data_IF_767980930517
#
_entry.id   IF_767980930517
#
_cell.length_a   1.000
_cell.length_b   1.000
_cell.length_c   1.000
_cell.angle_alpha   90.00
_cell.angle_beta   90.00
_cell.angle_gamma   90.00
#
_symmetry.space_group_name_H-M   'P 1'
#
loop_
_entity.id
_entity.type
_entity.pdbx_description
1 polymer ?
#
# COMPACT_ATOMS: atom_id res chain seq x y z
N UNK A 1 10.24 -14.00 -28.96
CA UNK A 1 8.90 -14.54 -28.93
C UNK A 1 7.51 -13.27 -29.28
N UNK A 2 7.13 -13.40 -30.64
CA UNK A 2 6.20 -12.68 -31.25
C UNK A 2 5.13 -12.44 -30.21
N UNK A 3 5.10 -10.95 -29.60
CA UNK A 3 3.49 -10.35 -29.35
C UNK A 3 2.89 -10.45 -29.97
N UNK A 4 1.36 -10.99 -30.06
CA UNK A 4 0.12 -11.06 -30.91
C UNK A 4 -0.11 -9.47 -30.49
N UNK A 5 0.41 -8.53 -31.66
CA UNK A 5 -0.40 -7.42 -31.99
C UNK A 5 -1.75 -7.24 -32.64
N UNK A 6 -2.77 -7.10 -31.98
CA UNK A 6 -4.05 -7.14 -32.35
C UNK A 6 -4.01 -5.93 -33.76
N UNK A 7 -4.31 -6.59 -34.64
CA UNK A 7 -4.17 -5.77 -35.82
C UNK A 7 -5.31 -4.27 -36.00
N UNK A 8 -4.35 -3.32 -36.10
CA UNK A 8 -4.71 -1.63 -36.13
C UNK A 8 -6.08 -2.17 -37.47
N UNK A 9 -6.91 -1.14 -36.77
CA UNK A 9 -8.11 -0.97 -37.68
C UNK A 9 -7.44 -0.92 -39.58
N UNK A 10 -7.80 -0.89 -40.34
CA UNK A 10 -7.83 -0.64 -41.46
C UNK A 10 -7.67 1.08 -41.72
N UNK A 11 -8.42 1.39 -41.49
CA UNK A 11 -8.88 2.78 -41.69
C UNK A 11 -8.28 3.98 -40.79
N UNK A 12 -7.55 3.24 -39.58
CA UNK A 12 -6.35 4.22 -39.27
C UNK A 12 -4.98 4.16 -39.70
N UNK A 13 -4.45 2.98 -40.61
CA UNK A 13 -3.43 2.95 -41.36
C UNK A 13 -3.22 3.81 -42.69
N UNK A 14 -4.54 3.43 -42.78
CA UNK A 14 -4.81 4.70 -44.32
C UNK A 14 -4.69 6.11 -44.11
N UNK A 15 -5.35 6.04 -43.07
CA UNK A 15 -5.56 7.51 -42.88
C UNK A 15 -4.49 8.00 -42.09
N UNK A 16 -3.17 7.62 -41.58
CA UNK A 16 -1.74 7.79 -40.96
C UNK A 16 -0.68 8.09 -42.31
N UNK A 17 -0.81 6.69 -43.54
CA UNK A 17 -0.21 6.94 -44.81
C UNK A 17 -0.60 8.46 -45.28
N UNK A 18 -2.05 8.60 -45.85
CA UNK A 18 -2.37 9.87 -46.90
C UNK A 18 -2.22 11.07 -45.80
N UNK A 19 -2.16 10.84 -44.33
CA UNK A 19 -1.81 11.97 -43.52
C UNK A 19 0.00 12.08 -43.08
N UNK A 20 0.57 11.73 -43.36
CA UNK A 20 1.76 11.31 -42.89
C UNK A 20 1.98 11.59 -41.39
N UNK A 21 1.07 11.18 -40.96
CA UNK A 21 0.65 10.90 -39.03
C UNK A 21 1.43 9.56 -39.14
N UNK A 22 2.39 9.05 -37.88
CA UNK A 22 2.82 7.71 -37.41
C UNK A 22 1.77 6.79 -36.54
N UNK A 23 1.67 5.91 -37.09
CA UNK A 23 0.74 4.71 -36.53
C UNK A 23 0.78 4.89 -35.71
N UNK A 24 1.95 4.66 -34.71
CA UNK A 24 2.48 4.68 -33.40
C UNK A 24 1.91 5.67 -32.33
N UNK A 25 1.84 7.19 -32.74
CA UNK A 25 1.32 8.59 -32.18
C UNK A 25 -0.18 8.15 -32.29
N UNK A 26 -0.60 8.15 -30.80
CA UNK A 26 -1.88 8.03 -30.22
C UNK A 26 -2.58 8.96 -29.46
N UNK A 27 -2.13 9.59 -29.49
CA UNK A 27 -2.45 10.98 -28.64
C UNK A 27 -4.00 11.85 -28.81
N UNK A 28 -4.49 12.20 -27.98
CA UNK A 28 -6.30 12.70 -28.19
C UNK A 28 -6.32 13.97 -28.78
N UNK A 29 -4.92 14.82 -29.44
CA UNK A 29 -5.00 15.13 -30.70
C UNK A 29 -5.49 14.73 -31.35
N UNK A 30 -4.46 13.75 -32.17
CA UNK A 30 -4.38 13.05 -33.41
C UNK A 30 -5.64 12.25 -33.15
N UNK A 31 -6.25 11.65 -31.98
CA UNK A 31 -7.21 11.00 -32.54
C UNK A 31 -8.18 11.82 -33.20
N UNK A 32 -8.93 12.93 -32.20
CA UNK A 32 -9.81 14.04 -32.46
C UNK A 32 -9.86 14.04 -33.97
N UNK A 33 -8.25 14.54 -34.45
CA UNK A 33 -7.97 14.65 -35.96
C UNK A 33 -8.65 13.50 -36.60
N UNK A 34 -8.48 12.45 -36.55
CA UNK A 34 -8.46 11.28 -37.33
C UNK A 34 -10.46 11.21 -37.26
N UNK A 35 -10.80 11.29 -36.00
CA UNK A 35 -12.17 11.17 -35.72
C UNK A 35 -12.78 12.20 -37.00
N UNK A 36 -12.26 13.16 -36.65
CA UNK A 36 -12.86 14.58 -37.55
C UNK A 36 -12.43 14.47 -38.98
N UNK A 37 -11.36 13.79 -39.49
CA UNK A 37 -11.16 13.48 -41.32
C UNK A 37 -12.34 12.40 -41.44
N UNK A 38 -11.40 11.10 -40.96
CA UNK A 38 -12.02 10.04 -41.25
C UNK A 38 -13.18 9.41 -40.70
N UNK A 39 -14.11 10.39 -40.14
CA UNK A 39 -15.65 10.12 -39.62
C UNK A 39 -15.10 9.00 -39.08
N UNK A 40 -14.82 8.83 -37.95
CA UNK A 40 -14.33 7.47 -36.83
C UNK A 40 -15.49 7.16 -36.39
N UNK A 41 -15.52 6.26 -36.06
CA UNK A 41 -16.82 5.89 -35.01
C UNK A 41 -16.21 5.83 -33.62
N UNK A 42 -16.95 5.85 -32.02
CA UNK A 42 -16.32 5.99 -31.24
C UNK A 42 -15.90 4.51 -31.07
N UNK A 43 -16.73 3.62 -31.53
CA UNK A 43 -15.85 2.06 -31.05
C UNK A 43 -14.09 1.99 -31.99
N UNK A 44 -14.69 2.58 -33.10
CA UNK A 44 -12.96 2.22 -33.67
C UNK A 44 -12.06 3.23 -32.96
N UNK A 45 -12.68 4.56 -31.99
CA UNK A 45 -11.69 5.08 -31.54
C UNK A 45 -11.27 4.51 -30.36
N UNK A 46 -12.05 3.91 -29.03
CA UNK A 46 -11.99 3.01 -28.28
C UNK A 46 -10.53 2.07 -28.28
N UNK A 47 -11.10 0.92 -29.74
CA UNK A 47 -10.19 0.06 -30.37
C UNK A 47 -8.49 0.45 -30.35
N UNK A 48 -8.11 2.03 -30.96
CA UNK A 48 -7.31 2.61 -30.98
C UNK A 48 -6.49 3.15 -29.57
N UNK A 49 -7.38 3.26 -28.84
CA UNK A 49 -6.97 3.82 -27.12
C UNK A 49 -6.50 2.19 -26.83
N UNK A 50 -7.78 1.15 -26.99
CA UNK A 50 -6.81 0.65 -26.28
C UNK A 50 -5.76 -0.47 -26.82
N UNK A 51 -5.20 -0.11 -27.91
CA UNK A 51 -3.64 -0.37 -28.33
C UNK A 51 -2.79 0.29 -27.85
N UNK A 52 -2.88 0.92 -26.69
CA UNK A 52 -1.37 1.18 -25.88
C UNK A 52 -1.35 -0.01 -25.09
N UNK A 53 0.21 -0.23 -24.63
CA UNK A 53 0.53 -1.37 -24.67
C UNK A 53 0.01 -1.55 -22.96
N UNK A 54 -0.20 -2.79 -22.58
CA UNK A 54 -1.26 -3.13 -21.16
C UNK A 54 -0.96 -2.58 -20.07
N UNK A 55 0.65 -2.05 -20.22
CA UNK A 55 1.18 -1.64 -18.97
C UNK A 55 0.66 -0.35 -18.52
N UNK A 56 0.27 0.59 -19.47
CA UNK A 56 0.01 1.49 -19.31
C UNK A 56 -1.41 1.72 -18.90
N UNK A 57 -2.36 0.63 -18.78
CA UNK A 57 -3.82 0.72 -18.32
C UNK A 57 -4.22 0.59 -16.87
N UNK A 58 -3.26 -0.82 -17.13
CA UNK A 58 -3.17 -0.99 -15.57
C UNK A 58 -2.90 -0.38 -14.13
N UNK A 59 -1.50 0.36 -14.32
CA UNK A 59 -1.55 1.22 -13.45
C UNK A 59 -2.14 3.03 -13.09
N UNK A 60 -3.22 3.26 -13.62
CA UNK A 60 -3.91 4.65 -13.60
C UNK A 60 -3.83 5.29 -12.28
N UNK A 61 -4.25 4.76 -11.49
CA UNK A 61 -3.96 4.90 -9.88
C UNK A 61 -2.79 5.69 -9.78
N UNK A 62 -1.67 5.38 -10.12
CA UNK A 62 0.38 5.37 -9.48
C UNK A 62 0.52 7.23 -10.03
N UNK A 63 0.97 7.81 -9.16
CA UNK A 63 1.61 9.20 -9.40
C UNK A 63 1.62 9.10 -10.95
N UNK A 64 1.18 10.13 -11.67
CA UNK A 64 1.03 9.90 -13.09
C UNK A 64 2.58 10.39 -13.76
N UNK A 65 3.35 11.67 -12.76
CA UNK A 65 4.68 11.94 -13.26
C UNK A 65 6.04 10.84 -13.07
N UNK A 66 5.34 9.58 -11.99
CA UNK A 66 6.11 8.45 -12.10
C UNK A 66 5.80 7.31 -12.26
N UNK A 67 5.18 7.19 -13.37
CA UNK A 67 4.83 5.70 -14.01
C UNK A 67 5.89 5.16 -14.94
N UNK A 68 6.70 6.22 -15.79
CA UNK A 68 7.84 5.85 -16.24
C UNK A 68 8.85 5.40 -15.74
N UNK A 69 9.16 6.16 -14.37
CA UNK A 69 10.56 5.90 -13.64
C UNK A 69 10.23 4.79 -12.52
N UNK A 70 11.60 3.75 -13.09
CA UNK A 70 11.62 2.25 -12.77
C UNK A 70 12.30 2.20 -11.68
N UNK A 71 12.71 3.29 -10.63
CA UNK A 71 12.80 3.70 -9.69
C UNK A 71 11.76 3.93 -8.46
N UNK A 72 10.86 4.45 -9.33
CA UNK A 72 9.72 5.17 -8.20
C UNK A 72 9.21 4.83 -7.22
N UNK A 73 8.72 3.18 -7.27
CA UNK A 73 8.34 2.43 -6.04
C UNK A 73 9.63 2.08 -5.49
N UNK A 74 10.72 1.61 -5.59
CA UNK A 74 11.60 1.43 -4.83
C UNK A 74 12.17 2.65 -3.91
N UNK A 75 12.35 4.02 -4.35
CA UNK A 75 12.05 5.08 -3.77
C UNK A 75 10.96 5.86 -2.63
N UNK A 76 10.10 5.09 -2.74
CA UNK A 76 8.80 5.00 -2.30
C UNK A 76 9.05 4.59 -0.86
N UNK A 77 9.15 3.01 -1.04
CA UNK A 77 9.13 2.12 -0.21
C UNK A 77 10.50 2.04 0.60
N UNK A 78 11.75 2.57 0.14
CA UNK A 78 12.75 3.24 1.10
C UNK A 78 12.47 3.90 1.79
N UNK A 79 12.11 5.60 1.32
CA UNK A 79 11.71 6.17 2.31
C UNK A 79 10.49 5.98 3.47
N UNK A 80 9.63 5.16 2.81
CA UNK A 80 8.29 4.74 3.81
C UNK A 80 9.45 3.67 5.40
N UNK A 81 10.06 2.64 4.34
CA UNK A 81 10.32 1.62 5.74
C UNK A 81 11.41 3.01 6.79
N UNK A 82 12.44 3.42 6.26
CA UNK A 82 13.34 4.06 6.77
C UNK A 82 11.95 5.11 7.95
N UNK A 83 10.79 6.03 7.57
CA UNK A 83 10.42 6.71 8.50
C UNK A 83 9.45 5.40 9.50
N UNK A 84 9.10 4.58 9.18
CA UNK A 84 8.56 3.48 9.78
C UNK A 84 9.50 2.84 11.20
N UNK A 85 10.71 2.62 10.39
CA UNK A 85 11.71 2.36 11.46
C UNK A 85 12.46 3.54 12.98
N UNK A 86 11.84 4.93 12.16
CA UNK A 86 12.30 5.71 13.33
C UNK A 86 12.02 5.93 14.65
N UNK A 87 12.57 5.78 15.09
CA UNK A 87 12.19 5.84 16.87
C UNK A 87 11.29 7.26 17.36
N UNK A 88 11.36 8.40 16.54
CA UNK A 88 10.59 9.30 16.85
C UNK A 88 9.22 9.33 15.71
N UNK A 89 9.05 8.91 14.70
CA UNK A 89 7.62 8.32 14.60
C UNK A 89 6.90 7.94 15.45
N UNK A 90 5.29 8.69 15.36
CA UNK A 90 4.07 8.02 16.48
C UNK A 90 3.46 6.67 15.70
N UNK A 91 3.43 6.07 16.81
CA UNK A 91 2.91 4.54 16.58
C UNK A 91 1.67 4.54 15.67
N UNK A 92 0.46 5.54 15.49
CA UNK A 92 -0.63 5.43 14.35
C UNK A 92 0.19 6.48 13.36
N UNK A 93 1.11 6.61 13.30
CA UNK A 93 2.10 6.98 11.93
C UNK A 93 3.08 6.00 10.89
N UNK A 94 3.60 5.24 11.85
CA UNK A 94 3.78 3.93 11.49
C UNK A 94 2.88 2.67 10.96
N UNK A 95 1.68 2.93 11.66
CA UNK A 95 0.58 2.14 10.99
C UNK A 95 0.26 2.83 9.86
N UNK A 96 -0.09 3.93 9.21
CA UNK A 96 -0.71 4.15 8.42
C UNK A 96 1.00 4.36 7.10
N UNK A 97 2.00 4.52 7.46
CA UNK A 97 3.08 4.29 6.34
C UNK A 97 2.92 3.24 6.25
N UNK A 98 2.69 1.85 7.01
CA UNK A 98 2.66 0.92 6.60
C UNK A 98 1.33 0.34 5.57
N UNK A 99 0.59 1.14 5.81
CA UNK A 99 -0.44 0.85 4.47
C UNK A 99 -0.27 1.71 3.32
N UNK A 100 0.28 2.73 3.92
CA UNK A 100 0.67 3.86 2.41
C UNK A 100 1.44 2.71 1.49
N UNK A 101 3.00 1.98 2.25
CA UNK A 101 3.64 1.30 1.64
C UNK A 101 3.15 0.42 0.61
N UNK A 102 2.04 -0.62 1.52
CA UNK A 102 1.60 -2.16 0.93
C UNK A 102 0.37 -0.54 -0.75
N UNK A 103 -0.01 0.05 0.22
CA UNK A 103 -1.17 0.85 -1.11
C UNK A 103 0.07 1.13 -2.46
N UNK A 104 1.09 1.76 -2.08
CA UNK A 104 1.88 1.92 -3.33
C UNK A 104 2.38 0.29 -3.93
N UNK A 105 2.88 -0.34 -3.12
CA UNK A 105 2.46 -1.67 -4.35
C UNK A 105 1.97 -2.49 -4.76
N UNK A 106 0.15 -1.60 -4.81
CA UNK A 106 -1.03 -2.16 -5.38
C UNK A 106 -0.94 -1.69 -6.59
N UNK A 107 -0.98 -0.35 -6.03
CA UNK A 107 -0.76 0.83 -7.46
C UNK A 107 0.13 0.88 -8.17
N UNK A 108 1.52 0.77 -8.27
CA UNK A 108 2.41 1.26 -9.24
C UNK A 108 2.75 0.19 -10.12
N UNK A 109 3.21 0.16 -11.07
CA UNK A 109 3.32 -0.54 -11.84
C UNK A 109 3.79 -2.32 -12.40
N UNK A 110 3.60 -2.75 -12.91
CA UNK A 110 4.35 -4.21 -12.70
C UNK A 110 5.56 -3.84 -13.28
N UNK A 111 6.21 -3.39 -13.93
CA UNK A 111 7.77 -2.79 -14.47
C UNK A 111 8.56 -2.48 -13.37
N UNK A 112 7.82 -1.69 -12.08
CA UNK A 112 8.62 -1.41 -11.13
C UNK A 112 7.99 -2.32 -9.95
N UNK A 113 7.71 -3.35 -10.19
CA UNK A 113 7.33 -4.50 -9.07
C UNK A 113 6.43 -4.50 -8.29
N UNK A 114 5.25 -3.64 -8.76
CA UNK A 114 3.90 -3.41 -8.03
C UNK A 114 2.69 -4.09 -8.69
N UNK A 115 1.30 -4.21 -8.51
CA UNK A 115 0.51 -4.56 -9.17
C UNK A 115 -0.50 -4.08 -10.20
N UNK A 116 -0.27 -3.44 -10.59
CA UNK A 116 -0.48 -2.06 -11.13
C UNK A 116 -2.19 -1.98 -11.55
N UNK A 117 -2.51 -1.91 -9.75
CA UNK A 117 -4.27 -2.05 -9.70
C UNK A 117 -4.90 -0.64 -9.94
N UNK A 118 -6.10 -0.85 -10.19
CA UNK A 118 -7.08 0.64 -10.23
C UNK A 118 -6.83 1.23 -9.17
N UNK A 119 -7.97 1.96 -8.66
CA UNK A 119 -8.61 2.44 -7.43
C UNK A 119 -9.23 1.68 -7.28
N UNK A 120 -10.21 1.39 -8.15
CA UNK A 120 -12.00 0.42 -7.71
C UNK A 120 -11.40 -1.41 -7.30
N UNK A 121 -10.32 -1.75 -8.26
CA UNK A 121 -9.56 -2.92 -7.67
C UNK A 121 -8.84 -2.70 -6.30
N UNK A 122 -7.96 -1.94 -6.21
CA UNK A 122 -7.33 -1.80 -4.97
C UNK A 122 -8.53 -1.48 -3.53
N UNK A 123 -9.86 -0.40 -3.92
CA UNK A 123 -10.03 -1.06 -2.56
C UNK A 123 -11.16 -1.63 -2.16
N UNK A 124 -11.53 -2.57 -3.44
CA UNK A 124 -12.27 -3.71 -3.83
C UNK A 124 -11.59 -5.10 -3.12
N UNK A 125 -10.09 -5.10 -3.01
CA UNK A 125 -9.05 -6.24 -2.65
C UNK A 125 -9.29 -7.21 -1.50
N UNK A 126 -10.21 -8.09 -1.67
CA UNK A 126 -9.80 -9.16 -0.74
C UNK A 126 -9.03 -10.04 -0.42
N UNK A 127 -8.68 -10.27 0.62
CA UNK A 127 -7.77 -11.89 1.16
C UNK A 127 -7.66 -12.45 -0.37
N UNK A 128 -8.78 -13.15 0.06
CA UNK A 128 -8.78 -14.63 -1.14
C UNK A 128 -8.37 -14.03 -2.57
N UNK A 129 -8.65 -12.67 -3.21
CA UNK A 129 -8.23 -12.14 -4.53
C UNK A 129 -6.68 -11.51 -4.38
N UNK A 130 -6.43 -11.19 -3.42
CA UNK A 130 -5.15 -11.26 -3.42
C UNK A 130 -4.01 -12.27 -3.40
N UNK A 131 -4.19 -13.72 -2.77
CA UNK A 131 -3.73 -14.47 -2.49
C UNK A 131 -3.12 -15.19 -4.34
N UNK A 132 -4.29 -14.55 -5.45
CA UNK A 132 -4.26 -14.85 -6.44
C UNK A 132 -2.79 -13.74 -7.09
N UNK A 133 -2.77 -12.68 -6.63
CA UNK A 133 -1.93 -12.16 -7.87
C UNK A 133 -1.04 -11.59 -6.33
N UNK A 134 -0.72 -12.60 -5.42
CA UNK A 134 0.95 -12.21 -4.60
C UNK A 134 1.90 -13.03 -4.87
N UNK A 135 1.96 -13.78 -6.59
CA UNK A 135 3.19 -14.26 -6.89
C UNK A 135 3.41 -13.22 -8.02
N UNK A 136 2.55 -12.35 -7.83
CA UNK A 136 2.90 -11.06 -9.33
C UNK A 136 3.60 -9.86 -8.57
N UNK A 137 3.87 -9.70 -7.19
CA UNK A 137 4.38 -8.47 -6.24
C UNK A 137 6.07 -9.24 -6.71
N UNK A 138 6.53 -8.19 -7.12
CA UNK A 138 8.15 -7.71 -6.96
C UNK A 138 8.69 -8.22 -6.05
N UNK A 139 9.96 -7.68 -6.24
CA UNK A 139 10.63 -8.59 -4.91
C UNK A 139 12.36 -7.70 -5.60
N UNK A 140 13.15 -6.62 -4.39
CA UNK A 140 13.90 -6.33 -4.69
C UNK A 140 15.57 -7.04 -3.94
N UNK A 141 16.56 -6.62 -4.10
CA UNK A 141 17.70 -6.92 -3.22
C UNK A 141 17.66 -6.27 -2.51
N UNK A 142 17.38 -5.36 -1.69
CA UNK A 142 17.34 -3.98 -0.27
C UNK A 142 16.21 -4.55 0.18
N UNK A 143 15.92 -5.58 1.14
CA UNK A 143 14.76 -5.20 2.12
C UNK A 143 14.34 -4.33 2.03
N UNK A 144 14.30 -3.06 2.32
CA UNK A 144 13.74 -1.33 2.58
C UNK A 144 13.28 -1.29 1.31
N UNK A 145 13.52 -1.59 0.32
CA UNK A 145 12.68 -1.11 -1.29
C UNK A 145 12.21 -2.28 -1.64
N UNK A 146 11.94 -3.04 -0.88
CA UNK A 146 11.30 -4.76 -1.93
C UNK A 146 10.08 -4.86 -1.09
N UNK A 147 9.28 -4.61 -2.43
CA UNK A 147 7.55 -4.99 -2.51
C UNK A 147 6.99 -5.69 -1.76
N UNK A 148 7.66 -7.05 -1.89
CA UNK A 148 7.38 -8.62 -1.10
C UNK A 148 7.31 -7.89 0.53
N UNK A 149 8.17 -7.25 1.14
CA UNK A 149 8.54 -7.19 2.43
C UNK A 149 7.33 -5.83 2.80
N UNK A 150 7.21 -5.43 1.77
CA UNK A 150 6.10 -4.46 2.21
C UNK A 150 4.65 -4.68 2.39
N UNK A 151 3.92 -6.01 1.27
CA UNK A 151 3.38 -6.35 1.69
C UNK A 151 3.34 -7.64 2.50
N UNK A 152 4.67 -8.41 2.91
CA UNK A 152 4.24 -9.29 4.44
C UNK A 152 3.93 -8.04 5.55
N UNK A 153 4.42 -6.95 5.69
CA UNK A 153 4.62 -6.06 6.87
C UNK A 153 3.16 -5.90 7.22
N UNK A 154 2.65 -5.63 6.11
CA UNK A 154 1.03 -4.98 6.08
C UNK A 154 0.46 -6.27 6.33
N UNK A 155 0.21 -7.66 5.69
CA UNK A 155 -0.49 -8.44 6.44
C UNK A 155 -0.46 -8.73 7.66
N UNK A 156 1.54 -8.50 8.16
CA UNK A 156 1.20 -8.93 9.90
C UNK A 156 0.70 -8.00 10.51
N UNK A 157 0.13 -6.40 9.98
CA UNK A 157 -0.42 -5.35 10.68
C UNK A 157 -2.41 -5.96 10.94
N UNK A 158 -2.63 -6.43 9.72
CA UNK A 158 -3.70 -7.13 9.65
C UNK A 158 -4.44 -8.38 10.18
N UNK A 159 -3.22 -9.60 10.54
CA UNK A 159 -3.15 -10.58 11.18
C UNK A 159 -3.13 -9.96 12.63
N UNK A 160 -3.01 -9.48 13.17
CA UNK A 160 -2.54 -8.54 14.32
C UNK A 160 -4.26 -8.03 15.04
N UNK A 161 -4.93 -7.60 13.47
CA UNK A 161 -6.02 -6.68 14.05
C UNK A 161 -7.09 -8.18 13.59
N UNK A 162 -7.36 -8.86 12.91
CA UNK A 162 -7.67 -10.11 12.83
C UNK A 162 -8.74 -11.12 13.47
N UNK A 163 -7.24 -11.48 14.17
CA UNK A 163 -7.50 -12.32 15.62
C UNK A 163 -7.27 -11.69 16.74
N UNK A 164 -6.81 -10.31 17.11
CA UNK A 164 -7.17 -9.84 18.58
C UNK A 164 -7.08 -8.29 18.94
N UNK A 165 -7.61 -8.11 20.39
CA UNK A 165 -7.54 -6.88 20.61
C UNK A 165 -6.63 -5.59 19.92
N UNK A 166 -7.00 -4.38 20.30
CA UNK A 166 -6.72 -3.54 19.88
C UNK A 166 -5.48 -2.85 20.62
N UNK A 167 -5.25 -3.59 21.55
CA UNK A 167 -3.56 -3.59 21.99
C UNK A 167 -2.63 -4.20 21.68
N UNK A 168 -3.11 -5.15 20.69
CA UNK A 168 -1.82 -5.87 20.18
C UNK A 168 -1.59 -5.27 18.62
N UNK A 169 -2.32 -4.36 18.05
CA UNK A 169 -1.91 -3.82 16.72
C UNK A 169 -1.41 -2.45 17.75
N UNK A 170 -1.37 -1.80 18.65
CA UNK A 170 -0.64 -1.11 18.84
C UNK A 170 0.69 -1.57 19.52
N UNK A 171 0.78 -2.67 20.27
CA UNK A 171 1.98 -3.47 20.52
C UNK A 171 3.18 -3.62 19.13
N UNK A 172 2.26 -3.95 18.36
CA UNK A 172 2.67 -4.15 17.14
C UNK A 172 3.48 -2.87 16.18
N UNK A 173 2.35 -2.09 16.60
CA UNK A 173 2.67 -0.39 15.86
C UNK A 173 4.14 0.10 16.48
N UNK A 174 4.10 -0.24 17.91
CA UNK A 174 5.33 0.45 19.07
C UNK A 174 6.38 -0.43 18.33
N UNK A 175 6.04 -1.64 18.07
CA UNK A 175 7.66 -2.51 17.82
C UNK A 175 8.08 -1.49 15.97
N UNK A 176 9.53 -1.39 16.24
CA UNK A 176 10.02 -1.31 15.29
C UNK A 176 10.57 -2.53 14.58
N UNK A 177 10.94 -2.75 13.26
CA UNK A 177 10.89 -3.48 12.59
C UNK A 177 12.39 -4.28 12.88
N UNK A 178 12.29 -5.51 13.59
CA UNK A 178 13.60 -6.03 13.85
C UNK A 178 14.55 -6.69 12.88
N UNK A 179 15.98 -6.07 12.84
CA UNK A 179 16.67 -6.27 11.54
C UNK A 179 16.69 -7.95 11.44
N UNK A 180 16.50 -8.52 10.31
CA UNK A 180 16.31 -9.60 10.12
C UNK A 180 18.08 -9.74 9.01
N UNK A 181 18.35 -11.16 8.80
CA UNK A 181 19.87 -11.59 8.13
C UNK A 181 19.27 -11.49 6.78
N UNK A 182 17.73 -11.78 6.35
CA UNK A 182 17.35 -11.95 5.02
C UNK A 182 15.90 -11.16 4.83
N UNK A 183 15.23 -11.60 3.79
CA UNK A 183 14.13 -10.58 3.60
C UNK A 183 13.00 -11.23 4.24
N UNK A 184 12.00 -10.08 5.06
CA UNK A 184 11.22 -10.42 5.99
C UNK A 184 9.60 -11.44 4.91
N UNK A 185 9.84 -11.49 3.68
CA UNK A 185 8.52 -11.83 3.29
C UNK A 185 9.37 -13.17 3.22
N UNK A 186 10.62 -13.73 3.27
CA UNK A 186 10.98 -15.00 3.17
C UNK A 186 10.78 -16.14 4.58
N UNK A 187 10.16 -15.33 5.05
CA UNK A 187 9.68 -15.71 6.56
C UNK A 187 8.41 -16.32 6.95
N UNK A 188 7.94 -17.33 7.46
CA UNK A 188 6.24 -17.72 7.35
C UNK A 188 5.46 -16.57 7.42
N UNK A 189 4.48 -16.70 6.54
CA UNK A 189 3.17 -15.65 6.67
C UNK A 189 3.05 -15.70 8.58
N UNK A 190 2.72 -14.43 8.68
CA UNK A 190 2.62 -13.91 10.21
C UNK A 190 1.67 -14.70 10.82
N UNK A 191 0.24 -14.50 9.99
CA UNK A 191 -0.50 -15.64 9.99
C UNK A 191 -1.33 -16.41 8.86
N UNK A 192 -1.02 -17.47 8.56
CA UNK A 192 -0.91 -18.62 7.36
C UNK A 192 -2.25 -18.78 7.13
N UNK A 193 -3.51 -17.93 7.57
CA UNK A 193 -4.42 -18.39 6.93
C UNK A 193 -4.96 -16.54 6.84
N UNK A 194 -4.42 -15.99 6.48
CA UNK A 194 -4.62 -14.66 6.20
C UNK A 194 -5.63 -14.51 4.82
N UNK A 195 -5.66 -15.69 3.90
CA UNK A 195 -6.22 -15.78 2.71
C UNK A 195 -7.43 -15.63 3.08
N UNK A 196 -8.02 -16.91 3.91
CA UNK A 196 -9.66 -17.30 4.61
C UNK A 196 -10.05 -16.31 5.36
N UNK A 197 -9.75 -14.92 5.80
CA UNK A 197 -9.82 -14.14 6.89
C UNK A 197 -11.57 -13.20 6.20
N UNK A 198 -12.57 -14.07 6.67
CA UNK A 198 -14.15 -13.39 6.63
C UNK A 198 -14.39 -12.27 6.97
N UNK A 199 -13.46 -11.72 8.09
CA UNK A 199 -14.05 -10.60 9.44
C UNK A 199 -12.92 -9.73 8.88
N UNK A 200 -12.41 -10.02 7.74
CA UNK A 200 -11.76 -8.97 7.31
C UNK A 200 -11.73 -8.58 6.09
N UNK A 201 -12.73 -8.36 5.59
CA UNK A 201 -13.02 -8.66 4.08
C UNK A 201 -12.19 -7.47 3.02
N UNK A 202 -11.41 -6.34 3.57
CA UNK A 202 -10.83 -5.75 2.79
C UNK A 202 -9.01 -5.55 3.07
N UNK A 203 -8.04 -5.58 2.27
CA UNK A 203 -7.41 -5.00 2.19
C UNK A 203 -6.47 -3.96 2.60
N UNK A 204 -7.38 -3.14 2.72
CA UNK A 204 -6.95 -1.38 2.91
C UNK A 204 -8.17 -0.64 3.58
N UNK A 205 -7.78 -1.55 5.11
CA UNK A 205 -9.21 -0.69 5.78
C UNK A 205 -8.82 0.52 5.97
N UNK A 206 -10.16 1.29 6.71
CA UNK A 206 -9.99 3.27 7.32
C UNK A 206 -8.96 2.83 8.45
N UNK A 207 -8.01 3.94 8.71
CA UNK A 207 -7.69 3.66 10.07
C UNK A 207 -8.23 5.10 10.65
N UNK A 208 -8.70 4.78 11.90
CA UNK A 208 -9.11 6.08 12.88
C UNK A 208 -7.90 6.90 13.10
N UNK A 209 -8.46 8.06 13.63
CA UNK A 209 -7.57 9.22 14.39
C UNK A 209 -6.78 8.02 15.94
N UNK A 210 -7.15 7.51 15.87
CA UNK A 210 -6.71 6.31 16.99
C UNK A 210 -5.87 5.07 16.90
N UNK A 211 -5.60 4.52 15.67
CA UNK A 211 -5.63 3.66 15.04
C UNK A 211 -6.18 2.69 15.07
N UNK A 212 -7.28 2.93 15.10
CA UNK A 212 -8.42 1.80 15.32
C UNK A 212 -8.75 1.52 13.63
N UNK A 213 -8.26 -0.20 13.01
CA UNK A 213 -8.49 -0.77 11.81
C UNK A 213 -10.37 -0.70 11.34
N UNK A 214 -10.86 -0.42 10.28
CA UNK A 214 -11.94 -0.71 10.18
C UNK A 214 -12.44 -1.73 9.83
N UNK A 215 -12.65 -2.65 10.81
CA UNK A 215 -13.23 -4.14 9.92
C UNK A 215 -14.28 -4.24 9.04
N UNK A 216 -14.91 -3.14 8.41
CA UNK A 216 -16.14 -4.42 8.01
C UNK A 216 -16.41 -3.20 6.14
N UNK A 217 -15.40 -1.95 6.31
CA UNK A 217 -15.51 -1.09 5.11
C UNK A 217 -13.94 -1.19 4.55
N UNK A 218 -13.15 -0.94 3.34
CA UNK A 218 -12.51 -0.41 3.11
C UNK A 218 -12.14 1.07 3.00
N UNK A 219 -11.23 1.61 2.59
CA UNK A 219 -11.13 2.94 3.26
C UNK A 219 -11.59 4.09 1.74
N UNK A 220 -12.13 5.31 2.45
CA UNK A 220 -12.81 5.98 1.40
C UNK A 220 -11.60 6.13 0.20
N UNK A 221 -13.07 6.64 -0.88
CA UNK A 221 -11.72 6.94 -2.58
C UNK A 221 -10.78 7.91 -1.64
N UNK A 222 -11.86 9.12 -1.24
CA UNK A 222 -10.67 10.63 -1.25
C UNK A 222 -9.28 9.83 -0.28
N UNK A 223 -9.44 9.17 0.63
CA UNK A 223 -8.34 8.66 1.65
C UNK A 223 -7.51 8.10 0.58
N UNK A 224 -8.00 7.24 -0.45
CA UNK A 224 -6.91 6.88 -1.42
C UNK A 224 -6.36 7.84 -2.24
N UNK A 225 -6.89 8.67 -2.37
CA UNK A 225 -6.38 10.34 -3.71
C UNK A 225 -5.20 10.83 -2.48
N UNK A 226 -5.41 11.00 -1.03
CA UNK A 226 -4.89 11.45 -0.45
C UNK A 226 -3.43 10.88 -0.18
N UNK A 227 -3.97 9.16 -0.06
CA UNK A 227 -2.35 8.58 0.04
C UNK A 227 -1.57 8.64 -1.29
N UNK A 228 -2.63 8.45 -2.70
CA UNK A 228 -1.37 9.08 -3.59
C UNK A 228 -0.63 10.10 -3.65
N UNK A 229 -1.53 10.95 -3.38
CA UNK A 229 -1.03 12.65 -3.24
C UNK A 229 0.55 12.59 -1.99
N UNK A 230 0.59 11.55 -1.44
CA UNK A 230 1.45 11.47 -0.07
C UNK A 230 2.02 10.86 -0.95
N UNK A 231 1.89 9.57 -1.59
CA UNK A 231 3.39 8.45 -2.46
C UNK A 231 3.98 9.75 -3.24
N UNK A 232 3.34 10.16 -3.94
CA UNK A 232 4.19 11.45 -4.84
C UNK A 232 5.33 12.18 -3.79
N UNK A 233 4.48 13.17 -2.88
CA UNK A 233 5.71 13.59 -2.10
C UNK A 233 7.03 13.17 -1.35
N UNK A 234 6.59 11.29 -0.71
CA UNK A 234 7.98 10.75 -0.48
C UNK A 234 8.89 10.59 -1.76
N UNK A 235 7.83 10.04 -3.20
CA UNK A 235 9.09 9.91 -3.95
C UNK A 235 9.69 11.20 -4.54
N UNK A 236 9.27 12.07 -3.96
CA UNK A 236 9.71 13.61 -4.81
C UNK A 236 11.14 14.33 -3.48
N UNK A 237 10.74 13.51 -2.47
CA UNK A 237 11.21 14.06 -0.94
C UNK A 237 13.14 13.72 -0.91
N UNK A 238 13.92 14.65 -0.30
CA UNK A 238 14.85 14.28 -0.54
C UNK A 238 15.37 13.24 0.10
N UNK A 239 16.06 12.53 -0.24
CA UNK A 239 16.43 10.95 0.27
C UNK A 239 16.93 11.12 2.17
N UNK A 240 16.50 10.78 2.81
CA UNK A 240 16.21 10.22 4.35
C UNK A 240 17.93 10.01 4.40
N UNK A 241 18.93 10.64 4.92
CA UNK A 241 20.11 10.66 5.27
C UNK A 241 19.89 9.80 6.46
N UNK A 242 20.67 8.74 6.21
CA UNK A 242 20.40 7.58 7.19
C UNK A 242 21.53 7.93 8.82
N UNK A 243 20.31 8.37 9.59
CA UNK A 243 21.20 8.61 11.13
C UNK A 243 21.39 7.43 11.44
N UNK A 244 23.26 7.28 11.32
CA UNK A 244 23.81 6.21 12.53
C UNK A 244 22.89 5.83 13.20
N UNK A 245 22.69 4.98 13.49
CA UNK A 245 21.85 4.19 14.70
C UNK A 245 22.83 4.27 16.59
N UNK A 246 22.29 5.77 16.83
CA UNK A 246 22.28 6.06 18.03
C UNK A 246 21.22 4.53 18.56
N UNK A 247 21.76 3.43 19.00
CA UNK A 247 21.63 2.54 19.73
C UNK A 247 21.37 3.14 21.26
N UNK A 248 20.34 4.02 21.50
CA UNK A 248 20.25 4.56 22.73
C UNK A 248 18.27 3.14 22.88
N UNK A 249 18.61 1.80 23.17
CA UNK A 249 17.60 1.73 24.02
C UNK A 249 17.13 1.91 25.05
N UNK A 250 16.19 2.83 24.85
CA UNK A 250 16.04 3.60 26.49
C UNK A 250 16.30 2.53 27.22
N UNK A 251 16.81 2.78 28.38
CA UNK A 251 17.62 1.66 29.41
C UNK A 251 15.39 0.96 29.69
N UNK A 252 15.11 0.18 29.68
CA UNK A 252 14.24 -0.91 29.97
C UNK A 252 13.64 -0.70 31.41
N UNK A 253 13.25 0.26 31.91
CA UNK A 253 13.00 0.31 33.71
C UNK A 253 12.73 -0.85 34.12
N UNK A 254 13.27 -1.63 34.85
CA UNK A 254 13.02 -2.86 35.27
C UNK A 254 12.16 -2.73 36.66
N UNK A 255 10.84 -2.57 36.31
CA UNK A 255 10.13 -2.04 37.52
C UNK A 255 10.60 -3.54 38.77
N UNK A 256 10.74 -2.74 39.77
CA UNK A 256 10.91 -3.81 41.16
C UNK A 256 9.78 -4.59 41.58
N UNK A 257 9.85 -5.76 42.12
CA UNK A 257 8.77 -5.83 42.94
C UNK A 257 7.74 -5.23 43.80
N UNK A 258 8.66 -4.80 44.48
CA UNK A 258 7.98 -3.64 45.25
C UNK A 258 7.11 -2.55 44.66
N UNK A 259 7.93 -2.24 43.27
CA UNK A 259 7.09 -1.19 42.47
C UNK A 259 5.87 -1.80 41.57
N UNK A 260 5.93 -2.61 40.95
CA UNK A 260 4.71 -3.62 40.89
C UNK A 260 3.75 -3.88 41.65
N UNK A 261 4.38 -4.19 42.95
CA UNK A 261 3.03 -4.51 44.40
C UNK A 261 2.60 -2.98 44.84
N UNK A 262 3.30 -1.82 44.25
CA UNK A 262 2.43 -0.04 44.28
C UNK A 262 1.83 -0.25 43.50
N UNK A 263 1.91 -0.84 41.63
CA UNK A 263 0.86 -0.50 40.70
C UNK A 263 -0.06 -1.38 41.08
N UNK A 264 -0.10 -2.60 41.59
CA UNK A 264 -1.01 -3.21 41.23
C UNK A 264 -2.21 -2.84 43.41
N UNK A 265 -1.67 -2.60 44.18
CA UNK A 265 -1.97 -1.66 44.74
C UNK A 265 -3.28 -0.51 44.45
N UNK A 266 -2.71 0.31 43.81
CA UNK A 266 -3.39 1.63 43.48
C UNK A 266 -4.08 0.96 42.06
N UNK A 267 -3.89 0.22 41.51
CA UNK A 267 -4.64 -0.24 40.20
C UNK A 267 -6.40 -1.30 41.40
N UNK A 268 -6.08 -1.68 42.31
CA UNK A 268 -7.23 -2.34 43.20
C UNK A 268 -7.91 -1.15 44.00
N UNK A 269 -7.42 -0.41 44.54
CA UNK A 269 -8.08 1.11 45.13
C UNK A 269 -8.75 1.91 44.07
N UNK A 270 -8.77 1.76 42.92
CA UNK A 270 -9.19 2.24 41.89
C UNK A 270 -10.24 1.49 41.24
N UNK A 271 -10.53 -0.13 41.11
CA UNK A 271 -11.27 -0.83 40.95
C UNK A 271 -12.66 -0.74 42.05
N UNK A 272 -11.71 -0.59 43.49
CA UNK A 272 -12.71 -0.50 44.24
C UNK A 272 -13.54 0.78 44.58
N UNK A 273 -12.89 1.92 44.29
CA UNK A 273 -13.79 2.81 43.70
C UNK A 273 -14.83 2.84 42.71
N UNK A 274 -13.83 2.53 41.35
CA UNK A 274 -14.97 2.23 40.38
C UNK A 274 -16.22 1.64 40.67
N UNK A 275 -16.12 0.79 41.44
CA UNK A 275 -17.04 -0.84 41.92
C UNK A 275 -18.52 -0.07 42.62
N UNK A 276 -18.48 0.79 43.56
CA UNK A 276 -18.59 2.01 44.61
C UNK A 276 -19.64 2.38 43.61
N UNK A 277 -19.02 3.49 43.05
CA UNK A 277 -19.48 4.04 42.16
C UNK A 277 -20.60 3.64 41.37
N UNK A 278 -20.30 2.69 40.73
CA UNK A 278 -21.32 1.79 39.90
C UNK A 278 -22.30 1.07 40.48
N UNK A 279 -22.39 0.69 42.53
CA UNK A 279 -23.12 0.02 43.04
C UNK A 279 -24.00 1.21 43.22
N UNK A 280 -23.38 2.38 43.07
CA UNK A 280 -24.44 3.87 43.84
C UNK A 280 -25.59 3.92 42.22
N UNK A 281 -25.43 3.30 41.39
CA UNK A 281 -25.99 3.76 39.92
C UNK A 281 -26.96 2.49 39.85
N UNK A 282 -26.87 1.53 40.65
CA UNK A 282 -28.19 0.00 40.42
C UNK A 282 -29.33 0.21 41.16
#
# INVERSE_FOLDING_TARGET
MSGISSPLPELWIDWCEVTSASPEVRDEDVLTLFARQAGASQKMLASLRLAEPEDQQLATAWPAGHRRDAGALRLLLRQGTARVNDPATFWIDRLRLRRLLFAGVLLAPASQGGLGLTRDQALGLTPASFAGLRSGVGVAEEERACPACAVWSWLEVLGANAGWSSAMVKSLAHRRDEPSEGHRHELDDPNPEWAEWTDCPNLLPSIDRWGYLGSFASMHRSSLSSLIGAMTWFIEAAPVLETAELQSSAPTRHISAEEEAAILARADELNARVAALLSDFG
#
